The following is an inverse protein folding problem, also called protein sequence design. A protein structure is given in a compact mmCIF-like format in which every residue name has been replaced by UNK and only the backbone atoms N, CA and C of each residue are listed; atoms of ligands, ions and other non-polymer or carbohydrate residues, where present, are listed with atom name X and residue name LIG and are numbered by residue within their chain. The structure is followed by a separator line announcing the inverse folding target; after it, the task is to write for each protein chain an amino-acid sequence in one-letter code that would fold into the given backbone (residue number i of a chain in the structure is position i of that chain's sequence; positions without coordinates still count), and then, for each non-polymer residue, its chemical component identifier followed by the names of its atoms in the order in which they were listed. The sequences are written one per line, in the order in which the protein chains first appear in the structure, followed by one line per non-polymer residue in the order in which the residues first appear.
data_IF_454924664066
#
_entry.id   IF_454924664066
#
_cell.length_a   1.000
_cell.length_b   1.000
_cell.length_c   1.000
_cell.angle_alpha   90.00
_cell.angle_beta   90.00
_cell.angle_gamma   90.00
#
_symmetry.space_group_name_H-M   'P 1'
#
loop_
_entity.id
_entity.type
_entity.pdbx_description
1 polymer ?
#
# COMPACT_ATOMS: atom_id res chain seq x y z
N UNK A 1 19.93 22.57 9.85
CA UNK A 1 19.83 22.67 8.49
C UNK A 1 20.74 23.57 8.01
N UNK A 2 21.40 23.59 7.09
CA UNK A 2 22.77 23.58 6.59
C UNK A 2 22.27 24.23 4.59
N UNK A 3 22.17 25.78 4.72
CA UNK A 3 21.90 25.68 3.20
C UNK A 3 23.16 25.67 2.35
N UNK A 4 24.65 25.23 2.84
CA UNK A 4 25.91 24.87 2.12
C UNK A 4 26.24 23.36 2.11
N UNK A 5 25.73 22.23 3.11
CA UNK A 5 25.72 21.27 3.61
C UNK A 5 25.23 20.24 2.94
N UNK A 6 25.57 18.89 2.36
CA UNK A 6 24.73 17.49 2.06
C UNK A 6 24.00 17.32 2.98
N UNK A 7 23.69 17.51 4.28
CA UNK A 7 22.57 17.25 5.26
C UNK A 7 21.70 18.24 5.27
N UNK A 8 21.51 18.72 4.26
CA UNK A 8 19.93 20.03 4.14
C UNK A 8 19.32 19.56 5.12
N UNK A 9 18.69 18.16 5.38
CA UNK A 9 17.46 18.21 5.50
C UNK A 9 17.54 17.41 6.90
N UNK A 10 16.69 17.62 7.85
CA UNK A 10 16.30 16.48 9.30
C UNK A 10 15.02 16.24 9.36
N UNK A 11 15.21 15.26 10.27
CA UNK A 11 13.23 14.51 10.62
C UNK A 11 13.79 14.53 12.17
N UNK A 12 13.36 16.52 12.71
CA UNK A 12 13.51 16.57 14.07
C UNK A 12 12.91 14.96 15.07
N UNK A 13 11.55 14.96 14.97
CA UNK A 13 10.70 14.08 15.53
C UNK A 13 10.13 12.66 14.94
N UNK A 14 10.94 11.92 14.18
CA UNK A 14 10.68 11.02 13.77
C UNK A 14 11.83 9.62 13.48
N UNK A 15 12.41 9.06 13.49
CA UNK A 15 13.18 8.46 13.37
C UNK A 15 13.10 8.47 11.72
N UNK A 16 14.30 7.45 10.90
CA UNK A 16 14.46 7.61 9.52
C UNK A 16 14.22 6.45 9.19
N UNK A 17 13.03 6.77 8.00
CA UNK A 17 12.69 5.55 7.29
C UNK A 17 13.56 4.45 6.58
N UNK A 18 14.78 4.69 6.36
CA UNK A 18 15.59 4.08 6.07
C UNK A 18 17.37 5.11 6.01
N UNK A 19 17.99 4.23 5.89
CA UNK A 19 19.98 4.28 5.48
C UNK A 19 20.33 4.18 4.67
N UNK A 20 20.72 4.20 3.97
CA UNK A 20 21.49 3.64 2.70
C UNK A 20 23.00 3.90 3.24
N UNK A 21 23.59 2.91 3.37
CA UNK A 21 25.62 2.51 3.34
C UNK A 21 25.76 1.86 2.13
N UNK A 22 26.73 0.43 3.08
CA UNK A 22 27.17 -0.25 2.30
C UNK A 22 26.63 -1.69 2.58
N UNK A 23 25.26 -1.30 3.28
CA UNK A 23 23.54 -1.82 3.51
C UNK A 23 22.42 -1.12 3.27
N UNK A 24 21.34 -1.72 3.13
CA UNK A 24 20.57 -0.68 2.71
C UNK A 24 19.69 -1.22 4.03
N UNK A 25 19.39 -0.23 4.81
CA UNK A 25 18.75 -0.55 6.75
C UNK A 25 17.41 -0.12 6.30
N UNK A 26 16.37 -0.32 6.26
CA UNK A 26 14.61 -0.02 6.32
C UNK A 26 14.40 -0.02 8.04
N UNK A 27 13.42 1.26 8.49
CA UNK A 27 13.06 0.93 9.64
C UNK A 27 11.51 0.80 9.35
N UNK A 28 11.13 -0.83 9.31
CA UNK A 28 10.11 -1.28 8.67
C UNK A 28 9.03 -1.17 9.66
N UNK A 29 9.15 -0.50 11.15
CA UNK A 29 8.31 -0.51 11.92
C UNK A 29 7.71 1.47 11.74
N UNK A 30 8.37 2.05 11.19
CA UNK A 30 8.41 3.58 10.82
C UNK A 30 7.33 3.73 9.69
N UNK A 31 7.46 2.80 8.70
CA UNK A 31 7.10 2.81 7.42
C UNK A 31 5.62 2.23 7.60
N UNK A 32 4.56 3.32 7.21
CA UNK A 32 2.97 3.56 7.31
C UNK A 32 3.03 2.69 5.84
N UNK A 33 1.82 1.50 6.42
CA UNK A 33 1.51 0.29 5.82
C UNK A 33 -0.13 0.82 5.33
N UNK A 34 -0.80 0.45 4.14
CA UNK A 34 -2.34 1.10 3.76
C UNK A 34 -2.89 -0.22 4.97
N UNK A 35 -3.97 0.97 5.37
CA UNK A 35 -4.70 -0.29 5.92
C UNK A 35 -5.85 -0.96 5.21
N UNK A 36 -6.12 -0.37 3.84
CA UNK A 36 -7.05 -0.75 3.16
C UNK A 36 -7.09 -1.04 1.73
N UNK A 37 -7.19 -1.76 0.92
CA UNK A 37 -7.26 -2.02 -0.46
C UNK A 37 -8.22 -1.00 -1.17
N UNK A 38 -7.75 0.11 -1.41
CA UNK A 38 -8.13 1.40 -2.34
C UNK A 38 -7.31 1.76 -3.23
N UNK A 39 -7.96 1.99 -4.46
CA UNK A 39 -7.18 2.60 -5.30
C UNK A 39 -6.83 3.94 -5.00
N UNK A 40 -5.52 4.22 -5.36
CA UNK A 40 -4.95 5.42 -5.74
C UNK A 40 -5.76 6.88 -6.09
N UNK A 41 -5.75 7.77 -5.06
CA UNK A 41 -6.80 8.95 -5.66
C UNK A 41 -5.42 10.13 -5.18
N UNK A 42 -5.82 11.16 -6.44
CA UNK A 42 -5.11 12.15 -6.39
C UNK A 42 -6.32 12.86 -5.49
N UNK A 43 -5.47 14.22 -4.64
CA UNK A 43 -6.41 15.43 -4.31
C UNK A 43 -5.55 16.56 -4.75
N UNK A 44 -6.19 17.02 -5.42
CA UNK A 44 -5.81 18.25 -6.40
C UNK A 44 -6.79 19.10 -6.62
N UNK A 45 -6.64 19.60 -5.64
CA UNK A 45 -7.87 21.09 -4.94
C UNK A 45 -7.51 21.70 -3.15
N UNK A 46 -6.59 22.22 -3.34
CA UNK A 46 -6.03 23.09 -1.78
C UNK A 46 -6.31 24.22 -1.31
N UNK A 47 -7.23 24.44 -0.37
CA UNK A 47 -7.68 25.72 0.43
C UNK A 47 -6.37 26.92 0.03
N UNK A 48 -6.75 27.73 -0.74
CA UNK A 48 -5.42 28.65 -0.89
C UNK A 48 -5.39 29.76 0.08
N UNK A 49 -6.10 30.15 1.20
CA UNK A 49 -6.77 31.03 2.02
C UNK A 49 -6.17 30.52 3.80
N UNK A 50 -4.95 30.34 3.64
CA UNK A 50 -3.95 29.61 4.77
C UNK A 50 -2.74 29.82 4.82
N UNK A 51 -2.62 30.65 5.81
CA UNK A 51 -0.78 31.44 6.14
C UNK A 51 -0.45 30.43 7.54
N UNK A 52 1.12 30.97 7.16
CA UNK A 52 1.96 30.79 8.52
C UNK A 52 2.09 32.16 9.42
N UNK A 53 1.47 32.07 10.53
CA UNK A 53 1.97 33.15 11.22
C UNK A 53 3.35 32.98 12.75
N UNK A 54 4.45 33.82 12.13
CA UNK A 54 5.03 33.58 13.32
C UNK A 54 5.25 34.56 14.32
N UNK A 55 4.96 33.93 15.55
CA UNK A 55 5.51 35.28 16.83
C UNK A 55 6.87 35.52 17.57
N UNK A 56 6.87 36.78 17.27
CA UNK A 56 7.94 37.40 17.40
C UNK A 56 7.96 38.40 18.82
N UNK A 57 8.77 38.91 19.41
CA UNK A 57 9.01 39.87 20.40
C UNK A 57 8.51 40.89 20.16
N UNK A 58 7.56 41.82 20.71
CA UNK A 58 6.39 43.41 20.35
C UNK A 58 5.85 43.11 18.93
N UNK A 59 5.45 41.74 18.62
CA UNK A 59 4.63 41.91 17.67
C UNK A 59 3.24 42.98 17.77
N UNK A 60 2.69 43.40 16.99
CA UNK A 60 1.48 44.65 16.99
C UNK A 60 0.38 44.00 16.83
N UNK A 61 -0.76 44.46 18.06
CA UNK A 61 -2.00 44.00 17.43
C UNK A 61 -2.44 44.21 16.00
N UNK A 62 -1.76 45.12 15.30
CA UNK A 62 -2.43 45.74 14.22
C UNK A 62 -2.06 44.44 13.11
N UNK A 63 -0.30 43.95 13.30
CA UNK A 63 0.04 42.74 12.80
C UNK A 63 -0.88 41.53 12.73
N UNK A 64 -1.21 41.35 13.38
CA UNK A 64 -2.22 40.01 13.89
C UNK A 64 -3.38 39.96 13.47
N UNK A 65 -3.73 41.08 13.33
CA UNK A 65 -5.38 42.03 12.72
C UNK A 65 -5.49 41.75 11.07
N UNK A 66 -4.29 42.34 10.83
CA UNK A 66 -4.44 42.43 9.30
C UNK A 66 -4.12 41.35 8.44
N UNK A 67 -3.32 40.19 9.30
CA UNK A 67 -3.12 38.81 8.99
C UNK A 67 -4.26 37.75 8.95
N UNK A 68 -5.26 38.12 9.86
CA UNK A 68 -5.92 37.34 9.93
C UNK A 68 -7.46 37.70 9.47
N UNK A 69 -7.27 38.75 8.26
CA UNK A 69 -8.32 39.34 7.87
C UNK A 69 -8.94 38.19 6.17
N UNK A 70 -10.39 38.39 6.24
CA UNK A 70 -11.06 37.82 5.74
C UNK A 70 -10.41 38.35 4.21
N UNK A 71 -9.86 37.10 3.13
CA UNK A 71 -10.20 35.52 3.13
C UNK A 71 -9.94 34.57 3.95
N UNK A 72 -9.12 35.02 4.89
CA UNK A 72 -8.25 34.12 5.84
C UNK A 72 -9.27 32.84 6.00
N UNK A 73 -8.72 31.18 6.27
CA UNK A 73 -9.34 30.43 6.40
C UNK A 73 -8.89 29.33 7.46
N UNK A 74 -7.62 29.84 7.52
CA UNK A 74 -6.97 28.92 8.22
C UNK A 74 -5.33 29.32 8.55
N UNK A 75 -4.49 28.89 9.64
CA UNK A 75 -3.39 29.40 10.42
C UNK A 75 -2.81 28.78 10.98
N UNK A 76 -1.40 28.32 10.45
CA UNK A 76 -0.47 27.79 11.57
C UNK A 76 0.65 29.11 12.22
N UNK A 77 0.31 29.00 13.29
CA UNK A 77 0.37 29.88 14.44
C UNK A 77 2.37 29.50 15.21
N UNK A 78 2.82 29.79 14.94
CA UNK A 78 4.26 29.40 14.99
C UNK A 78 4.42 29.96 16.54
N UNK A 79 4.28 29.73 17.85
CA UNK A 79 4.73 29.72 19.16
C UNK A 79 6.14 29.79 19.49
N UNK A 80 6.54 29.85 20.60
CA UNK A 80 7.41 30.12 21.66
C UNK A 80 7.46 29.07 22.28
N UNK A 81 8.83 27.53 21.97
CA UNK A 81 9.02 26.30 22.57
C UNK A 81 7.73 25.85 23.02
N UNK A 82 7.17 24.86 23.87
CA UNK A 82 6.41 24.32 24.04
C UNK A 82 4.94 24.33 23.88
N UNK A 83 4.79 25.49 23.12
CA UNK A 83 3.12 26.51 22.97
C UNK A 83 3.23 27.49 23.91
N UNK A 84 3.84 28.66 24.09
CA UNK A 84 4.04 29.95 24.21
C UNK A 84 3.62 31.21 23.68
N UNK A 85 2.60 31.85 24.62
CA UNK A 85 2.28 32.84 23.43
C UNK A 85 1.98 34.15 24.63
N UNK A 86 2.40 35.16 24.45
CA UNK A 86 2.30 36.25 25.47
C UNK A 86 1.06 36.43 26.29
N UNK A 87 0.50 35.53 27.41
CA UNK A 87 -0.27 35.77 27.92
C UNK A 87 -0.91 37.27 28.96
N UNK A 88 0.05 37.95 28.95
CA UNK A 88 0.11 39.39 29.35
C UNK A 88 -0.36 40.35 28.13
N UNK A 89 -0.51 39.74 27.00
CA UNK A 89 -1.30 40.45 26.23
C UNK A 89 -3.04 40.02 25.62
N UNK A 90 -3.63 40.54 26.42
CA UNK A 90 -4.92 40.00 25.95
C UNK A 90 -5.83 40.47 25.03
N UNK A 91 -4.69 42.13 24.39
CA UNK A 91 -5.26 42.43 22.88
C UNK A 91 -4.93 41.65 22.14
N UNK A 92 -4.19 40.56 22.12
CA UNK A 92 -3.47 39.65 20.85
C UNK A 92 -4.40 38.25 21.13
N UNK A 93 -4.75 37.98 22.30
CA UNK A 93 -5.65 37.11 22.57
C UNK A 93 -6.82 37.19 22.19
N UNK A 94 -7.51 38.13 22.05
CA UNK A 94 -8.76 38.90 21.86
C UNK A 94 -8.85 38.59 20.18
N UNK A 95 -7.73 39.15 19.41
CA UNK A 95 -7.89 39.01 17.67
C UNK A 95 -7.84 37.66 17.50
N UNK A 96 -7.14 36.50 17.97
CA UNK A 96 -7.22 35.12 17.80
C UNK A 96 -7.93 34.46 18.09
N UNK A 97 -9.03 34.91 19.48
CA UNK A 97 -10.10 34.56 19.42
C UNK A 97 -11.16 35.35 18.55
N UNK A 98 -11.78 36.28 17.97
CA UNK A 98 -12.26 36.59 17.22
C UNK A 98 -12.28 36.00 15.34
N UNK A 99 -11.06 35.59 15.62
CA UNK A 99 -10.53 34.96 14.39
C UNK A 99 -11.47 33.49 14.33
N UNK A 100 -11.11 32.72 15.71
CA UNK A 100 -11.36 31.73 15.69
C UNK A 100 -12.83 31.09 15.67
N UNK A 101 -14.14 32.63 16.89
CA UNK A 101 -15.41 32.91 16.31
C UNK A 101 -16.15 33.12 14.90
N UNK A 102 -14.72 33.75 13.92
CA UNK A 102 -15.34 33.72 12.31
C UNK A 102 -14.59 32.30 12.02
N UNK A 103 -14.77 31.31 12.35
CA UNK A 103 -14.25 29.90 11.96
C UNK A 103 -13.26 30.25 11.20
N UNK A 104 -12.40 30.75 11.91
CA UNK A 104 -10.74 30.43 10.81
C UNK A 104 -10.26 29.41 11.71
N UNK A 105 -9.82 28.00 10.64
CA UNK A 105 -8.77 27.38 12.02
C UNK A 105 -7.70 27.44 12.19
N UNK A 106 -7.34 28.06 13.58
CA UNK A 106 -5.77 27.77 13.78
C UNK A 106 -5.37 26.62 14.38
N UNK A 107 -3.94 26.98 14.25
CA UNK A 107 -3.31 25.28 14.75
C UNK A 107 -1.87 25.89 15.09
N UNK A 108 -1.74 25.39 16.25
CA UNK A 108 -0.50 25.85 17.19
C UNK A 108 0.63 24.95 17.09
N UNK A 109 1.85 25.42 16.38
CA UNK A 109 3.02 24.43 16.17
C UNK A 109 4.40 25.58 17.03
N UNK A 110 5.68 25.21 17.03
CA UNK A 110 6.45 25.21 18.21
C UNK A 110 7.73 25.74 16.85
N UNK A 111 8.16 27.16 17.29
CA UNK A 111 9.30 27.43 16.65
C UNK A 111 10.57 26.85 17.08
N UNK A 112 10.71 25.82 17.55
CA UNK A 112 12.00 25.25 17.89
C UNK A 112 11.99 24.07 16.91
N UNK A 113 12.88 23.57 16.53
CA UNK A 113 13.00 22.64 15.33
C UNK A 113 13.20 21.03 15.57
N UNK A 114 12.99 20.81 17.29
CA UNK A 114 12.85 19.48 17.89
C UNK A 114 11.35 19.69 19.31
N UNK A 115 10.67 18.89 18.98
CA UNK A 115 10.27 18.45 20.43
C UNK A 115 8.62 19.49 19.10
N UNK A 116 7.59 19.57 20.79
CA UNK A 116 5.95 19.77 19.93
C UNK A 116 5.55 20.92 21.03
N UNK A 117 4.51 21.16 20.48
CA UNK A 117 3.37 22.15 21.65
C UNK A 117 2.71 21.07 22.23
N UNK A 118 2.62 21.73 23.46
CA UNK A 118 1.83 20.87 24.46
C UNK A 118 0.78 21.61 25.21
N UNK A 119 -0.41 20.86 25.58
CA UNK A 119 -1.28 21.76 26.75
C UNK A 119 -1.26 21.21 28.13
N UNK A 120 0.19 20.86 28.54
CA UNK A 120 -0.25 20.50 30.10
C UNK A 120 0.43 21.96 30.60
N UNK A 121 1.14 23.04 29.80
CA UNK A 121 1.33 24.45 30.26
C UNK A 121 0.19 25.17 30.41
N UNK A 122 0.17 26.00 31.34
CA UNK A 122 -0.60 27.14 31.49
C UNK A 122 -0.56 28.00 30.28
N UNK A 123 0.28 28.03 29.75
CA UNK A 123 0.27 28.97 28.27
C UNK A 123 -0.57 28.54 27.04
N UNK A 124 -0.59 27.16 26.98
CA UNK A 124 -1.04 26.37 26.02
C UNK A 124 -2.74 25.92 26.51
N UNK A 125 -2.50 25.84 27.81
CA UNK A 125 -4.40 25.83 27.80
C UNK A 125 -5.26 27.14 27.53
N UNK A 126 -4.54 28.06 27.43
CA UNK A 126 -5.37 29.58 27.13
C UNK A 126 -5.99 29.65 25.90
N UNK A 127 -4.75 29.04 25.11
CA UNK A 127 -4.90 28.66 23.70
C UNK A 127 -5.78 27.85 23.27
N UNK A 128 -6.01 26.50 23.44
CA UNK A 128 -7.33 25.65 23.68
C UNK A 128 -8.15 25.97 24.05
N UNK A 129 -8.31 27.15 25.16
CA UNK A 129 -9.42 27.45 25.84
C UNK A 129 -10.39 28.41 24.86
N UNK A 130 -9.54 28.88 23.95
CA UNK A 130 -10.04 29.89 22.50
C UNK A 130 -10.69 29.45 21.88
N UNK A 131 -10.50 28.16 21.55
CA UNK A 131 -10.49 27.31 20.07
C UNK A 131 -9.62 27.00 19.07
N UNK A 132 -8.24 27.15 19.61
CA UNK A 132 -6.67 26.88 18.83
C UNK A 132 -6.06 25.84 19.22
N UNK A 133 -5.88 24.58 18.20
CA UNK A 133 -5.44 23.24 18.17
C UNK A 133 -4.01 23.31 18.47
N UNK A 134 -3.78 22.40 19.46
CA UNK A 134 -2.63 22.03 19.76
C UNK A 134 -1.93 21.27 18.23
N UNK A 135 -0.75 21.81 17.84
CA UNK A 135 -0.17 20.75 16.31
C UNK A 135 0.72 20.22 17.05
N UNK A 136 1.02 19.40 18.44
CA UNK A 136 1.82 18.62 18.72
C UNK A 136 3.27 18.54 18.09
N UNK A 137 3.58 17.77 17.86
CA UNK A 137 5.01 17.91 17.24
C UNK A 137 5.25 17.93 15.81
N UNK A 138 3.84 18.11 15.24
CA UNK A 138 3.88 18.84 13.71
C UNK A 138 5.03 19.83 13.44
N UNK A 139 5.75 19.44 12.10
CA UNK A 139 6.38 20.44 11.75
C UNK A 139 5.90 21.41 10.87
N UNK A 140 5.98 23.02 11.00
CA UNK A 140 5.54 24.37 10.14
C UNK A 140 5.24 23.53 9.06
N UNK A 141 5.70 22.74 7.92
CA UNK A 141 5.13 22.39 6.62
C UNK A 141 4.17 21.59 6.62
N UNK A 142 4.26 20.12 7.82
CA UNK A 142 3.61 19.05 7.85
C UNK A 142 1.89 20.00 8.29
N UNK A 143 1.73 20.97 8.95
CA UNK A 143 0.51 20.99 9.26
C UNK A 143 0.00 22.05 8.88
N UNK A 144 1.01 23.03 8.18
CA UNK A 144 0.34 23.99 6.69
C UNK A 144 -0.02 23.61 6.11
N UNK A 145 0.50 21.62 5.47
CA UNK A 145 -0.07 21.37 4.24
C UNK A 145 -1.19 20.17 4.88
N UNK A 146 -1.30 19.91 6.22
CA UNK A 146 -3.01 19.51 6.53
C UNK A 146 -3.56 20.14 6.17
N UNK A 147 -3.43 21.59 6.98
CA UNK A 147 -4.72 22.69 7.00
C UNK A 147 -5.20 23.08 5.70
N UNK A 148 -4.21 23.18 4.68
CA UNK A 148 -4.13 23.19 3.47
C UNK A 148 -5.65 22.35 3.06
N UNK A 149 -5.01 20.98 2.76
CA UNK A 149 -5.48 19.29 2.69
C UNK A 149 -7.21 19.84 3.44
N UNK A 150 -7.04 19.70 4.66
CA UNK A 150 -7.93 19.68 5.29
C UNK A 150 -9.55 20.85 5.43
N UNK A 151 -9.24 21.60 4.75
CA UNK A 151 -10.08 22.98 4.66
C UNK A 151 -10.54 22.74 2.90
N UNK A 152 -9.62 21.92 2.19
CA UNK A 152 -10.19 21.90 0.92
C UNK A 152 -11.57 21.15 0.48
N UNK A 153 -11.91 19.76 2.21
CA UNK A 153 -12.76 19.28 2.19
C UNK A 153 -14.16 19.92 2.52
N UNK A 154 -14.98 20.31 1.23
CA UNK A 154 -16.06 20.92 1.34
C UNK A 154 -17.39 20.37 1.75
N UNK A 155 -17.18 18.71 1.62
CA UNK A 155 -18.12 17.90 2.62
C UNK A 155 -17.93 17.82 4.13
N UNK A 156 -17.40 17.96 5.01
CA UNK A 156 -16.96 18.23 6.34
C UNK A 156 -17.39 19.50 7.01
N UNK A 157 -17.92 19.19 8.10
CA UNK A 157 -18.20 20.11 8.90
C UNK A 157 -17.17 20.88 9.59
N UNK A 158 -17.09 22.72 10.28
CA UNK A 158 -16.06 22.91 11.04
C UNK A 158 -15.44 21.95 12.24
N UNK A 159 -16.07 21.27 12.72
CA UNK A 159 -16.16 20.02 14.22
C UNK A 159 -14.65 18.90 13.16
N UNK A 160 -15.67 18.41 12.38
CA UNK A 160 -14.96 17.54 11.85
C UNK A 160 -13.61 17.58 10.98
N UNK A 161 -13.19 19.03 9.99
CA UNK A 161 -11.93 19.39 10.45
C UNK A 161 -11.57 19.71 11.30
N UNK A 162 -11.96 20.32 12.34
CA UNK A 162 -10.90 20.51 13.95
C UNK A 162 -10.63 18.93 14.22
N UNK A 163 -11.58 18.11 14.49
CA UNK A 163 -11.01 16.73 14.91
C UNK A 163 -10.45 16.20 13.83
N UNK A 164 -10.02 16.12 12.31
CA UNK A 164 -9.27 16.14 11.23
C UNK A 164 -7.76 16.80 11.71
N UNK A 165 -7.27 17.74 12.02
CA UNK A 165 -6.41 18.18 12.15
C UNK A 165 -5.42 17.64 13.45
N UNK A 166 -6.17 17.34 14.72
CA UNK A 166 -5.60 16.44 15.65
C UNK A 166 -5.12 14.72 15.57
N UNK A 167 -5.98 14.58 14.49
CA UNK A 167 -5.36 12.74 14.34
C UNK A 167 -4.23 12.93 13.61
N UNK A 168 -3.96 11.26 13.37
CA UNK A 168 -2.45 11.32 12.35
C UNK A 168 -3.25 10.89 11.06
N UNK A 169 -2.96 11.53 10.08
CA UNK A 169 -3.77 11.43 8.72
C UNK A 169 -2.41 10.27 7.98
N UNK A 170 -1.04 11.12 8.00
CA UNK A 170 -0.41 10.37 6.84
C UNK A 170 1.23 10.24 7.43
N UNK A 171 1.00 9.69 9.16
CA UNK A 171 2.32 10.28 9.93
C UNK A 171 3.33 11.35 10.09
N UNK A 172 1.99 12.49 9.85
CA UNK A 172 2.47 13.64 10.41
C UNK A 172 2.94 14.32 11.78
N UNK A 173 1.43 13.24 12.64
CA UNK A 173 1.52 14.05 13.98
C UNK A 173 1.48 12.54 14.99
N UNK A 174 2.48 12.47 16.22
CA UNK A 174 2.27 11.47 17.09
C UNK A 174 1.28 11.21 17.85
N UNK A 175 0.25 10.98 17.57
CA UNK A 175 -0.81 11.37 18.83
C UNK A 175 -1.16 10.37 19.99
N UNK A 176 -0.08 9.09 19.84
CA UNK A 176 -0.25 8.76 21.49
C UNK A 176 1.18 7.73 21.02
N UNK A 177 2.11 7.82 21.99
CA UNK A 177 3.03 6.64 22.63
C UNK A 177 2.89 5.55 22.79
N UNK A 178 1.19 4.63 22.27
CA UNK A 178 1.03 3.56 22.69
C UNK A 178 1.43 2.58 21.67
N UNK A 179 2.68 2.02 21.96
CA UNK A 179 3.31 0.95 21.83
C UNK A 179 4.39 1.02 22.57
N UNK A 180 4.07 0.63 23.88
CA UNK A 180 5.55 0.30 24.91
C UNK A 180 6.16 -1.26 23.93
N UNK A 181 7.31 -1.06 24.24
CA UNK A 181 8.41 -1.73 24.35
C UNK A 181 8.06 -3.19 25.07
N UNK A 182 6.96 -3.92 24.58
CA UNK A 182 6.56 -5.31 25.15
C UNK A 182 7.57 -5.75 24.49
N UNK A 183 8.54 -6.60 25.38
CA UNK A 183 10.00 -7.26 24.67
C UNK A 183 9.44 -7.91 23.29
N UNK A 184 9.80 -7.53 22.10
CA UNK A 184 9.66 -8.49 21.18
C UNK A 184 10.13 -9.76 21.42
N UNK A 185 9.27 -11.06 20.88
CA UNK A 185 9.12 -12.41 21.29
C UNK A 185 10.39 -12.94 20.99
N UNK A 186 11.24 -12.45 19.88
CA UNK A 186 12.18 -13.05 19.72
C UNK A 186 13.43 -12.23 20.27
N UNK A 187 13.58 -11.24 20.80
CA UNK A 187 14.34 -11.14 21.89
C UNK A 187 14.12 -11.35 23.68
N UNK A 188 12.74 -11.65 23.19
CA UNK A 188 12.61 -12.51 24.88
C UNK A 188 13.61 -14.00 24.66
N UNK A 189 13.57 -14.95 23.46
CA UNK A 189 13.73 -16.37 22.96
C UNK A 189 15.44 -15.68 22.98
N UNK A 190 15.96 -14.59 22.81
CA UNK A 190 17.65 -14.16 22.84
C UNK A 190 17.67 -14.48 23.84
N UNK A 191 17.15 -13.41 24.70
CA UNK A 191 17.65 -13.38 26.49
C UNK A 191 17.73 -15.40 26.51
N UNK A 192 16.84 -16.22 26.22
CA UNK A 192 16.57 -17.25 27.17
C UNK A 192 17.85 -18.01 26.09
N UNK A 193 18.21 -17.95 25.04
CA UNK A 193 19.48 -18.32 25.00
C UNK A 193 20.76 -17.56 24.97
N UNK A 194 20.69 -16.92 25.87
CA UNK A 194 21.95 -15.82 26.09
C UNK A 194 22.58 -15.32 24.78
N UNK A 195 21.63 -15.25 24.02
CA UNK A 195 22.33 -14.25 22.97
C UNK A 195 21.85 -12.62 23.28
N UNK A 196 23.27 -11.68 23.32
CA UNK A 196 23.19 -10.56 23.63
C UNK A 196 23.66 -9.56 22.04
N UNK A 197 24.10 -10.06 20.95
CA UNK A 197 24.59 -9.56 20.52
C UNK A 197 23.59 -8.79 19.25
N UNK A 198 23.25 -7.55 18.88
CA UNK A 198 22.39 -7.16 18.10
C UNK A 198 21.90 -7.72 16.64
N UNK A 199 23.14 -8.05 16.20
CA UNK A 199 23.00 -8.41 14.82
C UNK A 199 22.56 -10.35 14.75
N UNK A 200 22.84 -11.05 15.86
CA UNK A 200 22.94 -12.29 16.03
C UNK A 200 21.35 -12.61 16.35
N UNK A 201 20.53 -11.30 16.88
CA UNK A 201 19.26 -10.91 17.46
C UNK A 201 18.66 -10.90 16.36
N UNK A 202 19.00 -10.14 15.58
CA UNK A 202 17.94 -10.06 13.94
C UNK A 202 18.25 -11.25 13.32
N UNK A 203 19.57 -12.31 13.22
CA UNK A 203 19.37 -13.23 12.60
C UNK A 203 18.06 -14.32 12.98
N UNK A 204 17.92 -14.08 14.22
CA UNK A 204 17.22 -15.00 14.93
C UNK A 204 15.24 -14.62 14.44
N UNK A 205 15.87 -13.17 14.65
CA UNK A 205 14.03 -13.41 14.16
C UNK A 205 13.83 -13.34 12.53
N UNK A 206 15.07 -13.00 11.46
CA UNK A 206 14.39 -13.43 9.92
C UNK A 206 14.55 -14.86 10.14
N UNK A 207 15.03 -15.78 11.05
CA UNK A 207 14.71 -17.38 11.03
C UNK A 207 13.19 -18.07 11.34
N UNK A 208 13.26 -17.19 13.13
CA UNK A 208 11.96 -17.41 13.87
C UNK A 208 10.49 -16.75 13.31
N UNK A 209 10.37 -15.66 12.52
CA UNK A 209 9.17 -15.19 11.97
C UNK A 209 8.53 -15.64 10.76
N UNK A 210 9.28 -15.43 9.94
CA UNK A 210 8.97 -16.21 8.91
C UNK A 210 8.40 -17.90 8.95
N UNK A 211 9.04 -18.25 9.87
CA UNK A 211 8.62 -20.05 9.98
C UNK A 211 7.43 -20.00 10.72
N UNK A 212 7.54 -18.82 11.58
CA UNK A 212 5.85 -18.62 12.84
C UNK A 212 4.78 -18.27 11.71
N UNK A 213 4.84 -17.79 11.21
CA UNK A 213 4.07 -16.59 9.75
C UNK A 213 3.54 -17.67 9.11
N UNK A 214 4.48 -18.66 8.34
CA UNK A 214 3.83 -20.03 7.71
C UNK A 214 3.21 -20.97 8.26
N UNK A 215 3.55 -21.20 9.16
CA UNK A 215 2.47 -21.99 10.50
C UNK A 215 1.09 -21.67 10.60
N UNK A 216 1.04 -20.29 10.82
CA UNK A 216 -0.39 -19.99 10.79
C UNK A 216 -0.91 -19.97 9.44
N UNK A 217 -0.41 -19.33 8.84
CA UNK A 217 -0.96 -19.59 6.78
C UNK A 217 -1.02 -21.14 6.99
N UNK A 218 -0.40 -22.29 7.38
CA UNK A 218 -0.94 -23.49 6.57
C UNK A 218 -2.16 -24.12 7.77
N UNK A 219 -2.44 -23.57 9.10
CA UNK A 219 -3.67 -23.89 9.85
C UNK A 219 -4.60 -22.72 9.14
N UNK A 220 -4.64 -21.88 8.58
CA UNK A 220 -5.55 -20.99 7.91
C UNK A 220 -5.90 -19.34 9.67
N UNK A 221 -5.07 -19.64 10.33
CA UNK A 221 -5.55 -18.55 11.64
C UNK A 221 -4.80 -17.33 11.61
N UNK A 222 -5.59 -16.29 11.26
CA UNK A 222 -5.81 -15.25 10.87
C UNK A 222 -5.16 -14.67 12.37
N UNK A 223 -6.00 -15.11 13.44
CA UNK A 223 -5.70 -14.38 14.78
C UNK A 223 -3.95 -14.91 15.44
N UNK A 224 -3.48 -15.63 14.97
CA UNK A 224 -1.98 -16.05 15.17
C UNK A 224 -1.59 -15.36 14.39
N UNK A 225 -1.81 -14.75 13.13
CA UNK A 225 -1.12 -13.96 12.59
C UNK A 225 -0.84 -12.56 13.21
N UNK A 226 -2.53 -12.03 13.66
CA UNK A 226 -2.36 -10.69 14.26
C UNK A 226 -1.55 -10.63 15.93
N UNK A 227 -1.58 -11.88 16.57
CA UNK A 227 -0.71 -11.77 17.92
C UNK A 227 0.80 -11.77 17.80
N UNK A 228 1.24 -12.49 16.69
CA UNK A 228 2.74 -12.57 15.98
C UNK A 228 3.16 -11.47 15.86
N UNK A 229 1.73 -10.43 15.16
CA UNK A 229 2.56 -8.66 14.64
C UNK A 229 2.54 -7.85 15.63
N UNK A 230 1.92 -8.01 17.02
CA UNK A 230 1.71 -7.60 18.12
C UNK A 230 3.13 -7.88 19.08
N UNK A 231 3.84 -9.06 18.55
CA UNK A 231 5.10 -9.36 19.01
C UNK A 231 6.34 -8.25 18.24
N UNK A 232 6.24 -7.78 16.91
CA UNK A 232 6.82 -7.49 16.04
C UNK A 232 7.08 -8.05 14.87
N UNK A 233 6.32 -9.14 14.62
CA UNK A 233 6.22 -9.65 13.29
C UNK A 233 6.35 -9.04 11.71
N UNK A 234 6.62 -8.73 11.02
CA UNK A 234 6.52 -8.12 9.70
C UNK A 234 6.29 -9.27 8.63
N UNK A 235 4.58 -8.94 8.52
CA UNK A 235 4.52 -9.80 7.02
C UNK A 235 5.45 -9.82 5.95
N UNK A 236 6.13 -9.05 5.64
CA UNK A 236 7.22 -8.67 4.38
C UNK A 236 8.60 -9.53 4.61
N UNK A 237 8.71 -10.37 5.79
CA UNK A 237 9.83 -10.57 6.05
C UNK A 237 9.58 -12.48 5.30
N UNK A 238 10.99 -12.72 4.79
CA UNK A 238 11.05 -14.02 3.95
C UNK A 238 11.80 -14.90 4.62
N UNK A 239 11.42 -16.48 4.42
CA UNK A 239 11.55 -17.66 4.21
C UNK A 239 13.14 -17.44 3.81
N UNK A 240 14.07 -18.67 3.58
CA UNK A 240 15.20 -19.08 3.14
C UNK A 240 15.02 -18.71 1.32
N UNK A 241 13.89 -19.29 0.88
CA UNK A 241 13.63 -19.48 -0.42
C UNK A 241 13.04 -17.85 -0.97
N UNK A 242 12.76 -16.49 -0.11
CA UNK A 242 12.68 -15.43 -0.78
C UNK A 242 11.51 -15.75 -0.62
N UNK A 243 10.43 -16.34 -0.46
CA UNK A 243 9.24 -16.41 0.10
C UNK A 243 9.00 -15.74 1.13
N UNK A 244 7.29 -14.98 1.20
CA UNK A 244 6.67 -14.22 2.13
C UNK A 244 5.93 -14.72 2.25
N UNK A 245 4.36 -14.05 3.49
CA UNK A 245 3.34 -14.88 3.84
C UNK A 245 2.84 -14.81 2.68
N UNK A 246 2.39 -13.88 1.95
CA UNK A 246 1.60 -13.53 0.76
C UNK A 246 2.11 -14.91 -0.05
N UNK A 247 3.06 -15.12 -0.24
CA UNK A 247 3.08 -16.47 -1.50
C UNK A 247 2.69 -17.86 -0.93
N UNK A 248 2.87 -18.22 0.53
CA UNK A 248 1.96 -19.27 0.60
C UNK A 248 0.72 -19.16 1.35
N UNK A 249 0.21 -18.13 1.89
CA UNK A 249 -1.38 -17.71 1.45
C UNK A 249 -2.22 -17.92 -0.30
N UNK A 250 -0.99 -17.62 -0.76
CA UNK A 250 -1.68 -17.56 -2.28
C UNK A 250 -1.85 -19.24 -2.68
N UNK A 251 -0.32 -19.93 -2.64
CA UNK A 251 -0.36 -21.43 -2.75
C UNK A 251 -1.39 -22.32 -2.04
N UNK A 252 -2.04 -21.99 -0.73
CA UNK A 252 -2.45 -22.73 -0.18
C UNK A 252 -3.91 -22.43 -0.09
N UNK A 253 -4.45 -21.49 -0.97
CA UNK A 253 -5.72 -20.97 -1.11
C UNK A 253 -6.67 -20.20 -0.13
N UNK A 254 -5.56 -19.87 0.93
CA UNK A 254 -6.42 -19.07 2.35
C UNK A 254 -6.72 -17.82 1.62
N UNK A 255 -7.44 -17.83 1.50
CA UNK A 255 -8.59 -16.36 0.80
C UNK A 255 -8.02 -15.13 1.88
N UNK A 256 -8.71 -15.45 3.23
CA UNK A 256 -8.95 -14.56 4.54
C UNK A 256 -8.01 -14.15 4.80
N UNK A 257 -6.53 -15.11 4.64
CA UNK A 257 -5.07 -14.63 5.04
C UNK A 257 -4.87 -13.82 3.92
N UNK A 258 -5.09 -13.82 2.45
CA UNK A 258 -4.28 -12.71 1.55
C UNK A 258 -4.91 -11.67 1.81
N UNK A 259 -6.69 -11.74 1.64
CA UNK A 259 -7.34 -10.08 2.20
C UNK A 259 -6.87 -9.53 3.05
N UNK A 260 -6.33 -10.33 4.24
CA UNK A 260 -5.26 -9.69 5.77
C UNK A 260 -4.21 -9.23 4.99
N UNK A 261 -3.71 -10.02 4.93
CA UNK A 261 -2.20 -9.39 3.93
C UNK A 261 -2.34 -8.17 3.30
N UNK A 262 -3.11 -7.91 2.23
CA UNK A 262 -3.43 -7.07 1.27
C UNK A 262 -3.42 -5.55 2.14
N UNK A 263 -4.69 -5.68 3.07
CA UNK A 263 -4.97 -4.65 3.97
C UNK A 263 -4.16 -4.22 4.72
N UNK A 264 -2.94 -5.35 5.05
CA UNK A 264 -1.93 -4.58 6.30
C UNK A 264 -0.84 -4.67 5.04
N UNK A 265 -0.72 -4.21 3.66
CA UNK A 265 0.13 -3.38 2.76
C UNK A 265 1.19 -4.46 1.98
N UNK A 266 1.14 -5.57 2.52
CA UNK A 266 2.05 -6.61 2.22
C UNK A 266 2.01 -6.66 0.40
N UNK A 267 3.02 -6.23 -0.14
CA UNK A 267 3.59 -5.92 -1.40
C UNK A 267 3.08 -7.09 -2.79
N UNK A 268 1.92 -7.46 -3.60
CA UNK A 268 1.58 -7.81 -4.32
C UNK A 268 2.77 -8.50 -5.31
N UNK A 269 4.12 -7.52 -6.00
CA UNK A 269 5.01 -7.75 -6.29
C UNK A 269 6.32 -7.98 -5.85
N UNK A 270 6.37 -8.73 -4.44
CA UNK A 270 7.34 -9.24 -4.09
C UNK A 270 7.64 -10.65 -5.04
N UNK A 271 8.67 -11.27 -4.71
CA UNK A 271 9.76 -12.38 -5.51
C UNK A 271 10.32 -12.65 -4.93
N UNK A 272 10.40 -14.47 -5.14
CA UNK A 272 10.72 -14.76 -4.38
C UNK A 272 12.34 -15.10 -4.91
N UNK A 273 12.93 -16.06 -4.37
CA UNK A 273 14.55 -16.32 -5.32
C UNK A 273 14.46 -17.06 -6.85
N UNK A 274 13.40 -17.75 -7.06
CA UNK A 274 13.14 -18.35 -8.31
C UNK A 274 12.32 -17.25 -9.00
N UNK A 275 12.04 -15.90 -8.91
CA UNK A 275 11.37 -15.14 -9.42
C UNK A 275 9.94 -14.81 -9.42
N UNK A 276 9.24 -16.19 -8.23
CA UNK A 276 8.24 -16.24 -8.67
C UNK A 276 7.04 -15.60 -7.70
N UNK A 277 6.27 -15.00 -8.34
CA UNK A 277 5.25 -13.74 -7.64
C UNK A 277 4.45 -14.73 -6.58
N UNK A 278 3.43 -14.03 -5.66
CA UNK A 278 2.35 -14.23 -5.05
C UNK A 278 1.11 -14.61 -6.46
N UNK A 279 1.12 -13.94 -7.41
CA UNK A 279 0.13 -14.19 -8.55
C UNK A 279 0.35 -15.47 -8.96
N UNK A 280 2.06 -15.91 -9.56
CA UNK A 280 1.95 -17.10 -10.04
C UNK A 280 1.41 -18.27 -9.22
N UNK A 281 1.77 -18.33 -7.48
CA UNK A 281 1.66 -19.17 -6.52
C UNK A 281 -0.21 -19.56 -6.78
N UNK A 282 -1.09 -18.32 -7.16
CA UNK A 282 -2.15 -18.13 -6.98
C UNK A 282 -2.95 -18.97 -8.54
N UNK A 283 -1.99 -18.76 -9.30
CA UNK A 283 -2.40 -19.38 -10.65
C UNK A 283 -1.63 -21.05 -11.18
N UNK A 284 -0.38 -21.24 -9.85
CA UNK A 284 -0.18 -22.91 -9.82
C UNK A 284 -1.29 -23.42 -9.27
N UNK A 285 -1.83 -22.97 -7.86
CA UNK A 285 -2.62 -23.80 -7.21
C UNK A 285 -4.17 -23.65 -7.68
N UNK A 286 -4.43 -22.75 -8.87
CA UNK A 286 -5.89 -22.84 -9.75
C UNK A 286 -7.13 -21.94 -8.53
N UNK A 287 -6.33 -20.60 -7.87
CA UNK A 287 -7.35 -19.72 -6.75
C UNK A 287 -7.81 -18.57 -7.51
N UNK A 288 -8.65 -19.25 -8.29
CA UNK A 288 -9.46 -17.95 -8.94
C UNK A 288 -9.63 -16.89 -7.97
N UNK A 289 -10.66 -16.90 -7.06
CA UNK A 289 -10.38 -15.77 -6.10
C UNK A 289 -9.30 -15.02 -5.48
N UNK A 290 -8.54 -15.62 -5.23
CA UNK A 290 -7.31 -15.17 -5.15
C UNK A 290 -6.37 -14.27 -6.28
N UNK A 291 -6.89 -14.94 -7.44
CA UNK A 291 -6.43 -14.18 -8.43
C UNK A 291 -6.81 -12.99 -8.88
N UNK A 292 -7.96 -12.74 -8.89
CA UNK A 292 -9.07 -12.06 -8.91
C UNK A 292 -8.99 -10.43 -7.94
N UNK A 293 -8.47 -11.14 -7.04
CA UNK A 293 -8.26 -10.08 -5.48
C UNK A 293 -6.75 -9.55 -5.75
N UNK A 294 -5.45 -10.20 -6.11
CA UNK A 294 -4.27 -10.12 -6.51
C UNK A 294 -4.90 -8.79 -7.67
N UNK A 295 -4.88 -9.05 -8.42
CA UNK A 295 -5.43 -8.18 -9.77
C UNK A 295 -5.89 -6.94 -9.70
N UNK A 296 -7.08 -6.88 -8.53
CA UNK A 296 -7.82 -5.81 -8.42
C UNK A 296 -6.63 -4.79 -6.93
N UNK A 297 -5.55 -5.46 -6.63
CA UNK A 297 -4.90 -4.95 -5.99
C UNK A 297 -3.40 -4.38 -6.93
N UNK A 298 -3.91 -4.65 -8.23
CA UNK A 298 -2.44 -4.14 -9.34
C UNK A 298 -1.28 -5.57 -9.79
N UNK A 299 -1.52 -6.79 -9.33
CA UNK A 299 -0.81 -7.39 -9.61
C UNK A 299 -0.73 -7.47 -11.02
N UNK A 300 0.33 -7.95 -11.55
CA UNK A 300 0.53 -8.23 -13.23
C UNK A 300 1.78 -9.23 -12.95
N UNK A 301 1.53 -9.92 -14.46
CA UNK A 301 2.99 -11.23 -14.90
C UNK A 301 3.59 -10.26 -15.42
N UNK A 302 4.76 -10.35 -15.00
CA UNK A 302 6.05 -9.48 -15.85
C UNK A 302 6.73 -10.40 -16.02
N UNK A 303 7.05 -10.13 -17.46
CA UNK A 303 8.25 -10.35 -18.25
C UNK A 303 8.54 -12.05 -18.90
N UNK A 304 7.31 -12.66 -19.02
CA UNK A 304 6.76 -14.49 -19.10
C UNK A 304 6.93 -14.22 -20.64
N UNK A 305 6.99 -13.26 -21.43
CA UNK A 305 6.04 -13.70 -23.09
C UNK A 305 6.44 -14.94 -23.63
N UNK A 306 8.48 -15.34 -23.43
CA UNK A 306 8.68 -16.54 -23.97
C UNK A 306 8.08 -17.96 -24.16
N UNK A 307 8.07 -17.66 -22.44
CA UNK A 307 7.72 -19.07 -21.94
C UNK A 307 6.14 -19.67 -21.52
N UNK A 308 5.40 -18.13 -21.86
CA UNK A 308 4.28 -18.38 -21.81
C UNK A 308 2.94 -19.20 -22.90
N UNK A 309 3.48 -18.73 -23.72
CA UNK A 309 2.57 -19.78 -25.07
C UNK A 309 2.90 -20.87 -24.70
N UNK A 310 3.93 -21.94 -24.26
CA UNK A 310 4.40 -22.66 -23.99
C UNK A 310 3.94 -23.58 -23.11
N UNK A 311 3.53 -22.83 -21.88
CA UNK A 311 2.93 -23.16 -21.25
C UNK A 311 0.91 -23.36 -21.10
N UNK A 312 0.39 -22.40 -21.52
CA UNK A 312 -0.77 -22.07 -21.95
C UNK A 312 -1.40 -23.25 -23.50
N UNK A 313 -0.29 -23.73 -24.14
CA UNK A 313 -0.63 -24.88 -25.21
C UNK A 313 0.09 -26.25 -24.37
N UNK A 314 0.66 -26.35 -23.54
CA UNK A 314 0.74 -27.73 -22.72
C UNK A 314 -0.71 -28.08 -21.91
N UNK A 315 -1.00 -26.65 -21.10
CA UNK A 315 -1.93 -26.98 -20.39
C UNK A 315 -3.45 -26.91 -21.14
N UNK A 316 -3.60 -26.75 -22.88
CA UNK A 316 -4.30 -26.68 -23.64
C UNK A 316 -4.66 -28.24 -23.54
N UNK A 317 -3.41 -28.52 -24.36
CA UNK A 317 -3.29 -30.09 -24.71
C UNK A 317 -3.33 -30.81 -23.38
N UNK A 318 -3.65 -30.85 -22.56
CA UNK A 318 -3.85 -31.62 -21.31
C UNK A 318 -5.14 -31.37 -20.98
N UNK A 319 -6.07 -31.03 -21.33
CA UNK A 319 -7.28 -30.36 -20.91
C UNK A 319 -7.48 -29.58 -20.16
N UNK A 320 -6.74 -29.00 -19.59
CA UNK A 320 -6.45 -28.36 -18.50
C UNK A 320 -7.27 -26.85 -18.30
N UNK A 321 -8.72 -26.66 -18.76
CA UNK A 321 -9.48 -25.52 -18.73
C UNK A 321 -9.37 -25.04 -17.14
N UNK A 322 -9.32 -25.14 -16.12
CA UNK A 322 -9.16 -24.24 -15.25
C UNK A 322 -8.19 -23.54 -14.49
N UNK A 323 -6.82 -24.04 -15.13
CA UNK A 323 -5.44 -23.61 -15.58
C UNK A 323 -5.73 -22.53 -16.43
N UNK A 324 -6.28 -22.53 -17.51
CA UNK A 324 -6.19 -21.78 -18.60
C UNK A 324 -7.18 -20.65 -18.16
N UNK A 325 -8.15 -21.02 -17.68
CA UNK A 325 -9.29 -19.82 -16.72
C UNK A 325 -8.34 -18.82 -15.62
N UNK A 326 -7.04 -19.86 -15.04
CA UNK A 326 -6.70 -18.78 -14.21
C UNK A 326 -5.76 -17.72 -14.77
N UNK A 327 -4.79 -18.39 -15.74
CA UNK A 327 -4.06 -17.15 -16.58
C UNK A 327 -4.76 -16.19 -17.23
N UNK A 328 -6.31 -16.46 -17.92
CA UNK A 328 -6.96 -16.12 -18.33
C UNK A 328 -7.47 -14.16 -17.21
N UNK A 329 -8.04 -15.08 -16.16
CA UNK A 329 -8.01 -13.99 -14.57
C UNK A 329 -7.06 -13.25 -14.52
N UNK A 330 -6.02 -13.87 -14.76
CA UNK A 330 -4.62 -13.05 -14.52
C UNK A 330 -4.22 -12.04 -15.87
N UNK A 331 -5.00 -12.07 -16.66
CA UNK A 331 -4.76 -10.55 -17.87
C UNK A 331 -4.03 -11.38 -18.91
N UNK A 332 -3.60 -12.41 -18.83
CA UNK A 332 -2.94 -13.29 -19.89
C UNK A 332 -4.33 -13.71 -21.44
N UNK A 333 -3.57 -13.31 -22.41
CA UNK A 333 -3.98 -13.59 -24.09
C UNK A 333 -3.96 -15.27 -24.26
N UNK A 334 -4.92 -15.47 -24.38
CA UNK A 334 -5.11 -17.12 -24.49
C UNK A 334 -4.87 -17.03 -26.31
N UNK A 335 -4.67 -16.08 -26.89
CA UNK A 335 -4.00 -16.24 -28.13
C UNK A 335 -2.50 -16.43 -28.47
N UNK A 336 -1.68 -16.14 -27.24
CA UNK A 336 0.02 -16.12 -26.93
C UNK A 336 0.12 -17.44 -27.59
N UNK A 337 1.30 -17.54 -28.58
CA UNK A 337 2.19 -18.55 -29.43
C UNK A 337 3.29 -19.18 -28.79
N UNK A 338 2.88 -20.79 -28.75
CA UNK A 338 4.60 -21.25 -28.44
C UNK A 338 5.65 -20.71 -29.40
N UNK A 339 6.83 -21.50 -29.59
CA UNK A 339 7.95 -21.17 -30.20
C UNK A 339 7.46 -22.12 -31.32
N UNK A 340 6.67 -23.07 -31.72
CA UNK A 340 6.32 -23.19 -32.94
C UNK A 340 5.03 -22.28 -33.77
N UNK A 341 4.64 -21.67 -33.14
CA UNK A 341 3.78 -20.62 -33.74
C UNK A 341 2.35 -21.30 -33.15
N UNK A 342 2.24 -22.52 -32.30
CA UNK A 342 1.13 -22.97 -31.98
C UNK A 342 0.68 -21.73 -30.66
N UNK A 343 -1.21 -21.99 -30.84
CA UNK A 343 -1.86 -21.48 -29.85
C UNK A 343 -2.71 -22.54 -29.04
N UNK A 344 -3.03 -22.25 -27.91
CA UNK A 344 -3.73 -23.28 -26.93
C UNK A 344 -4.90 -23.86 -27.64
N UNK A 345 -5.53 -23.41 -28.63
CA UNK A 345 -6.63 -24.09 -29.31
C UNK A 345 -6.01 -24.84 -30.31
N UNK A 346 -4.74 -24.48 -30.93
CA UNK A 346 -4.20 -25.77 -31.99
C UNK A 346 -3.98 -26.64 -31.02
N UNK A 347 -3.07 -26.67 -30.04
CA UNK A 347 -3.13 -28.01 -29.60
C UNK A 347 -3.94 -28.64 -28.67
N UNK A 348 -4.78 -28.22 -28.21
CA UNK A 348 -6.03 -28.48 -27.65
C UNK A 348 -6.99 -29.43 -28.78
N UNK A 349 -7.19 -28.60 -30.12
CA UNK A 349 -7.58 -29.42 -31.18
C UNK A 349 -6.59 -30.68 -31.78
N UNK A 350 -5.22 -30.52 -31.38
CA UNK A 350 -4.42 -31.64 -31.98
C UNK A 350 -4.46 -33.16 -30.78
N UNK A 351 -4.60 -32.42 -29.45
CA UNK A 351 -4.82 -33.80 -28.69
C UNK A 351 -6.49 -34.23 -28.34
N UNK A 352 -7.02 -33.70 -29.50
CA UNK A 352 -8.52 -34.17 -28.79
C UNK A 352 -9.52 -33.79 -28.16
N UNK A 353 -9.38 -32.31 -27.41
CA UNK A 353 -9.77 -32.13 -26.11
C UNK A 353 -11.04 -31.20 -26.09
N UNK A 354 -12.18 -31.71 -26.34
CA UNK A 354 -13.01 -31.07 -26.40
C UNK A 354 -13.45 -30.18 -25.51
N UNK A 355 -13.65 -30.22 -24.59
CA UNK A 355 -14.08 -29.07 -23.20
C UNK A 355 -13.55 -27.87 -23.36
N UNK A 356 -11.90 -27.95 -23.77
CA UNK A 356 -11.00 -27.29 -23.82
C UNK A 356 -11.30 -25.77 -25.23
N UNK A 357 -11.49 -26.92 -25.89
CA UNK A 357 -11.61 -26.18 -27.57
C UNK A 357 -13.22 -25.21 -27.17
N UNK A 358 -13.92 -26.06 -26.58
CA UNK A 358 -15.42 -25.30 -26.44
C UNK A 358 -14.89 -23.81 -25.22
N UNK A 359 -14.12 -24.05 -24.05
CA UNK A 359 -13.63 -22.91 -23.57
C UNK A 359 -13.04 -22.20 -24.10
N UNK A 360 -11.86 -22.23 -24.80
CA UNK A 360 -11.24 -21.29 -25.96
C UNK A 360 -11.99 -21.02 -26.48
N UNK A 361 -13.03 -21.38 -27.20
CA UNK A 361 -13.94 -20.57 -28.26
C UNK A 361 -15.27 -19.46 -27.52
N UNK A 362 -15.64 -20.07 -26.13
CA UNK A 362 -16.08 -18.94 -25.84
C UNK A 362 -15.76 -18.12 -25.20
N UNK A 363 -14.56 -18.42 -24.95
CA UNK A 363 -13.76 -16.46 -24.63
C UNK A 363 -13.17 -16.02 -26.04
N UNK A 364 -13.78 -16.35 -27.08
CA UNK A 364 -13.34 -15.35 -28.38
C UNK A 364 -11.83 -15.10 -28.92
N UNK A 365 -10.94 -16.67 -28.35
CA UNK A 365 -9.73 -16.64 -29.23
C UNK A 365 -9.40 -16.69 -30.56
N UNK A 366 -8.44 -15.89 -31.09
CA UNK A 366 -8.55 -15.87 -32.60
C UNK A 366 -8.48 -17.32 -33.35
N UNK A 367 -9.33 -18.06 -34.04
CA UNK A 367 -9.05 -18.91 -34.88
C UNK A 367 -8.48 -18.72 -35.81
N UNK A 368 -7.89 -17.80 -36.43
CA UNK A 368 -7.21 -17.31 -37.90
C UNK A 368 -5.90 -17.43 -37.64
N UNK A 369 -5.09 -17.06 -36.31
CA UNK A 369 -3.97 -17.57 -36.04
C UNK A 369 -3.01 -18.38 -36.78
N UNK A 370 -1.79 -18.48 -37.99
CA UNK A 370 -1.12 -19.29 -38.52
C UNK A 370 -0.20 -20.12 -37.49
N UNK A 371 0.27 -21.25 -37.18
CA UNK A 371 1.52 -21.55 -36.81
C UNK A 371 2.36 -21.36 -37.31
N UNK A 372 3.66 -22.07 -38.14
CA UNK A 372 5.18 -21.62 -38.35
C UNK A 372 4.79 -23.15 -39.76
N UNK A 373 3.34 -23.86 -39.69
CA UNK A 373 3.83 -24.29 -40.75
C UNK A 373 2.37 -24.00 -42.04
N UNK A 374 2.06 -22.89 -41.56
CA UNK A 374 0.54 -21.94 -42.19
C UNK A 374 -0.68 -22.52 -41.69
N UNK A 375 -1.10 -23.20 -41.10
CA UNK A 375 -1.93 -24.10 -40.24
C UNK A 375 -2.86 -23.57 -39.68
N UNK A 376 -3.80 -23.28 -39.54
CA UNK A 376 -5.10 -22.61 -39.00
C UNK A 376 -5.60 -23.85 -37.51
N UNK A 377 -6.21 -23.17 -36.97
CA UNK A 377 -7.02 -24.38 -36.13
C UNK A 377 -8.34 -25.20 -36.43
N UNK A 378 -8.81 -24.49 -38.03
CA UNK A 378 -9.53 -25.21 -38.62
C UNK A 378 -8.60 -26.54 -39.86
N UNK A 379 -7.86 -26.02 -39.84
CA UNK A 379 -6.86 -26.98 -40.78
C UNK A 379 -6.14 -28.12 -39.85
N UNK A 380 -6.07 -27.78 -38.83
CA UNK A 380 -5.99 -28.72 -37.46
C UNK A 380 -7.22 -29.71 -37.36
N UNK A 381 -8.26 -28.95 -37.32
CA UNK A 381 -9.57 -30.07 -36.97
C UNK A 381 -9.78 -30.95 -38.06
N UNK A 382 -9.64 -30.12 -39.22
CA UNK A 382 -10.29 -31.28 -40.54
C UNK A 382 -9.02 -32.66 -40.69
N UNK A 383 -7.88 -32.40 -40.34
CA UNK A 383 -7.29 -33.44 -39.80
C UNK A 383 -7.50 -34.33 -38.91
N UNK A 384 -8.26 -33.96 -37.84
CA UNK A 384 -8.72 -35.25 -36.54
C UNK A 384 -10.18 -35.35 -36.78
N UNK A 385 -10.19 -36.40 -36.68
CA UNK A 385 -11.52 -37.10 -36.88
C UNK A 385 -12.13 -37.06 -36.02
N UNK A 386 -12.62 -36.08 -35.28
CA UNK A 386 -13.64 -35.61 -33.93
C UNK A 386 -15.05 -34.66 -34.79
N UNK A 387 -15.74 -34.63 -35.55
CA UNK A 387 -16.89 -34.25 -35.92
C UNK A 387 -17.22 -32.91 -35.01
N UNK A 388 -17.61 -33.29 -33.75
CA UNK A 388 -18.01 -32.08 -32.99
C UNK A 388 -16.81 -30.81 -33.04
N UNK A 389 -15.40 -31.41 -32.90
CA UNK A 389 -14.58 -30.27 -32.92
C UNK A 389 -14.85 -29.43 -33.91
N UNK A 390 -15.04 -30.09 -35.21
CA UNK A 390 -15.54 -29.35 -36.81
C UNK A 390 -16.58 -28.78 -36.83
N UNK A 391 -17.32 -28.77 -36.12
CA UNK A 391 -18.78 -28.38 -36.73
C UNK A 391 -18.60 -27.21 -35.51
N UNK A 392 -18.10 -27.32 -34.19
CA UNK A 392 -17.53 -26.08 -33.25
C UNK A 392 -16.89 -24.85 -34.06
N UNK A 393 -16.09 -24.97 -35.15
CA UNK A 393 -14.96 -24.24 -35.55
C UNK A 393 -15.54 -23.83 -37.01
N UNK A 394 -16.13 -24.44 -37.38
CA UNK A 394 -17.22 -24.05 -38.76
C UNK A 394 -18.04 -22.92 -37.76
N UNK A 395 -18.62 -23.40 -37.05
CA UNK A 395 -19.87 -22.55 -36.54
C UNK A 395 -19.20 -20.47 -36.21
N UNK A 396 -18.33 -21.64 -35.46
CA UNK A 396 -17.23 -19.89 -35.04
C UNK A 396 -16.92 -18.71 -36.11
N UNK A 397 -16.51 -19.71 -37.00
CA UNK A 397 -15.62 -19.36 -38.15
C UNK A 397 -16.74 -18.57 -39.48
N UNK A 398 -18.50 -18.54 -39.18
CA UNK A 398 -19.05 -18.08 -39.69
C UNK A 398 -19.48 -16.76 -38.98
N UNK A 399 -19.17 -17.01 -37.77
CA UNK A 399 -19.83 -15.37 -36.78
C UNK A 399 -18.60 -14.55 -36.97
N UNK A 400 -17.47 -15.00 -37.67
CA UNK A 400 -16.17 -14.00 -37.36
C UNK A 400 -16.19 -13.30 -38.84
N UNK A 401 -17.19 -13.62 -39.53
CA UNK A 401 -17.37 -12.92 -41.56
C UNK A 401 -18.27 -11.43 -40.84
N UNK A 402 -18.85 -11.40 -39.77
CA UNK A 402 -19.95 -10.41 -39.84
C UNK A 402 -19.36 -9.34 -38.79
#
# INVERSE_FOLDING_TARGET
MSVTEFDAFDSPNCPLLGKVGLTIDINMKSVHRPSQIKKFSVHNELCQNVGLLRIYPDISKQTIRSFIQHPMEGIVLLTYGSGNFPTNRSDLIEELKLACDRDVIIVSCSQCSRGGTSATYETGKILTNIGIINGYDMTPEAALTKLLYVLSKSELTLKQKKDMMTTNIRGELSTNLEHRDEDDLASTVAKSLQISGVQEVNKLKKILYPAMLQSAVREGNVDKIKDMQKYGADLSMTDFDGRNILHTACSSGKLNIVQYCLENGVSVHTRDNYNISPLHEAIIADQHDIIKLLRKCGAHLTNESMFLGDVLTNAAARGMVRRLQSYLLAGVSLNQTDSIGLTPLHAAITTNELECVKFLLLQQVDVNIKNKFGQTALNLGNQVQNNEINNLLLAFSETSKK
#
